data_IF_502417580016
#
_entry.id   IF_502417580016
#
_cell.length_a   1.000
_cell.length_b   1.000
_cell.length_c   1.000
_cell.angle_alpha   90.00
_cell.angle_beta   90.00
_cell.angle_gamma   90.00
#
_symmetry.space_group_name_H-M   'P 1'
#
loop_
_entity.id
_entity.type
_entity.pdbx_description
1 polymer ?
#
# COMPACT_ATOMS: atom_id res chain seq x y z
N UNK A 1 -9.39 19.19 -23.74
CA UNK A 1 -10.16 19.02 -22.33
C UNK A 1 -8.98 18.04 -21.65
N UNK A 2 -8.80 19.09 -21.12
CA UNK A 2 -7.32 18.64 -19.73
C UNK A 2 -8.33 17.76 -18.81
N UNK A 3 -8.69 16.71 -18.62
CA UNK A 3 -9.51 15.87 -17.78
C UNK A 3 -8.56 16.08 -16.39
N UNK A 4 -8.29 16.97 -15.43
CA UNK A 4 -7.78 16.71 -14.00
C UNK A 4 -9.03 16.79 -13.15
N UNK A 5 -9.25 15.28 -13.20
CA UNK A 5 -10.21 14.78 -12.32
C UNK A 5 -9.93 16.17 -10.93
N UNK A 6 -10.37 17.04 -10.46
CA UNK A 6 -10.43 17.44 -9.40
C UNK A 6 -10.21 17.01 -8.43
N UNK A 7 -9.05 16.68 -7.66
CA UNK A 7 -8.68 15.89 -6.15
C UNK A 7 -9.53 16.30 -5.13
N UNK A 8 -10.44 17.83 -5.61
CA UNK A 8 -11.50 17.93 -4.40
C UNK A 8 -12.50 16.79 -4.14
N UNK A 9 -13.18 16.06 -5.20
CA UNK A 9 -14.02 14.98 -5.70
C UNK A 9 -13.75 13.85 -4.72
N UNK A 10 -12.54 13.37 -4.18
CA UNK A 10 -11.90 12.54 -3.45
C UNK A 10 -11.68 12.96 -1.85
N UNK A 11 -11.69 14.15 -1.78
CA UNK A 11 -11.73 14.84 -0.46
C UNK A 11 -12.75 14.26 0.73
N UNK A 12 -13.84 14.02 0.23
CA UNK A 12 -14.87 13.93 1.48
C UNK A 12 -14.55 11.48 1.77
N UNK A 13 -14.20 11.22 0.25
CA UNK A 13 -13.88 10.04 1.12
C UNK A 13 -12.36 9.95 1.55
N UNK A 14 -11.20 10.22 1.15
CA UNK A 14 -10.03 10.67 1.81
C UNK A 14 -10.45 10.78 3.06
N UNK A 15 -11.35 11.78 3.55
CA UNK A 15 -11.79 12.47 5.26
C UNK A 15 -12.06 11.17 5.48
N UNK A 16 -13.38 10.52 5.20
CA UNK A 16 -13.58 9.62 5.89
C UNK A 16 -12.89 8.37 5.99
N UNK A 17 -11.74 7.84 5.47
CA UNK A 17 -11.19 7.03 5.40
C UNK A 17 -9.90 7.26 6.36
N UNK A 18 -9.82 8.44 6.61
CA UNK A 18 -9.05 9.24 7.67
C UNK A 18 -9.69 8.89 9.09
N UNK A 19 -11.42 9.35 9.39
CA UNK A 19 -11.75 9.58 9.68
C UNK A 19 -12.14 7.72 11.08
N UNK A 20 -11.96 6.97 9.96
CA UNK A 20 -12.52 5.39 10.10
C UNK A 20 -11.27 4.21 10.82
N UNK A 21 -9.74 5.39 10.72
CA UNK A 21 -8.41 4.82 11.51
C UNK A 21 -8.48 4.09 12.52
N UNK A 22 -9.21 5.12 13.71
CA UNK A 22 -8.95 4.20 14.80
C UNK A 22 -9.92 2.73 15.23
N UNK A 23 -11.33 3.00 14.23
CA UNK A 23 -11.47 1.93 14.50
C UNK A 23 -11.17 0.49 14.15
N UNK A 24 -10.18 0.85 13.05
CA UNK A 24 -9.53 -0.58 12.14
C UNK A 24 -8.25 -0.51 12.97
N UNK A 25 -7.42 0.46 13.07
CA UNK A 25 -6.37 0.37 14.43
C UNK A 25 -6.68 0.29 15.33
N UNK A 26 -7.32 -0.17 16.78
CA UNK A 26 -7.63 0.28 18.00
C UNK A 26 -6.64 0.22 18.51
N UNK A 27 -5.88 1.15 19.27
CA UNK A 27 -4.78 1.43 19.43
C UNK A 27 -5.04 0.73 21.20
N UNK A 28 -3.58 -0.01 21.83
CA UNK A 28 -3.79 -0.86 22.58
C UNK A 28 -3.88 -0.28 23.71
N UNK A 29 -5.27 0.24 24.29
CA UNK A 29 -5.34 0.84 25.61
C UNK A 29 -4.66 0.06 26.67
N UNK A 30 -3.81 0.92 27.81
CA UNK A 30 -2.74 0.52 28.81
C UNK A 30 -3.75 -0.15 29.41
N UNK A 31 -4.20 -1.63 29.47
CA UNK A 31 -4.81 -2.12 30.81
C UNK A 31 -4.46 -3.76 30.47
N UNK A 32 -2.91 -4.55 30.92
CA UNK A 32 -2.87 -5.69 31.18
C UNK A 32 -3.84 -6.15 32.07
N UNK A 33 -4.81 -6.59 31.62
CA UNK A 33 -5.56 -7.95 31.41
C UNK A 33 -5.33 -9.17 30.78
N UNK A 34 -4.48 -9.94 31.90
CA UNK A 34 -3.45 -11.57 30.93
C UNK A 34 -5.04 -12.65 30.88
N UNK A 35 -4.46 -12.66 30.05
CA UNK A 35 -5.89 -13.55 28.84
C UNK A 35 -6.46 -12.80 28.11
N UNK A 36 -6.27 -13.18 26.95
CA UNK A 36 -7.02 -13.45 26.28
C UNK A 36 -6.07 -14.10 24.16
N UNK A 37 -6.77 -15.33 24.14
CA UNK A 37 -5.49 -15.81 23.15
C UNK A 37 -5.09 -15.08 22.02
N UNK A 38 -4.05 -15.10 21.45
CA UNK A 38 -3.61 -14.66 20.38
C UNK A 38 -3.89 -15.27 19.08
N UNK A 39 -5.54 -15.04 18.52
CA UNK A 39 -6.08 -15.53 17.60
C UNK A 39 -6.38 -13.82 16.90
N UNK A 40 -5.46 -13.24 16.44
CA UNK A 40 -6.05 -12.32 15.51
C UNK A 40 -6.77 -12.73 14.37
N UNK A 41 -8.15 -12.05 14.99
CA UNK A 41 -9.48 -12.35 13.61
C UNK A 41 -8.65 -12.19 12.59
N UNK A 42 -9.20 -13.19 12.00
CA UNK A 42 -8.34 -13.05 10.38
C UNK A 42 -9.35 -11.96 9.31
N UNK A 43 -10.51 -11.99 10.39
CA UNK A 43 -11.64 -10.67 9.81
C UNK A 43 -11.15 -9.10 10.18
N UNK A 44 -10.51 -9.22 11.19
CA UNK A 44 -9.91 -7.77 11.75
C UNK A 44 -8.31 -7.54 10.66
N UNK A 45 -7.35 -8.32 10.53
CA UNK A 45 -6.45 -8.60 9.33
C UNK A 45 -6.79 -8.39 7.94
N UNK A 46 -7.91 -8.73 7.81
CA UNK A 46 -8.40 -8.77 6.30
C UNK A 46 -8.85 -7.00 6.48
N UNK A 47 -9.49 -6.54 7.46
CA UNK A 47 -10.57 -4.91 7.42
C UNK A 47 -9.29 -4.07 7.47
N UNK A 48 -8.22 -4.51 8.14
CA UNK A 48 -6.79 -3.35 7.97
C UNK A 48 -6.22 -3.53 6.47
N UNK A 49 -6.10 -4.85 6.45
CA UNK A 49 -5.47 -4.61 4.65
C UNK A 49 -6.20 -4.31 3.76
N UNK A 50 -7.68 -4.59 3.82
CA UNK A 50 -8.56 -3.66 2.50
C UNK A 50 -7.97 -1.85 3.11
N UNK A 51 -8.45 -2.01 4.17
CA UNK A 51 -7.76 -0.19 4.47
C UNK A 51 -6.71 0.14 4.01
N UNK A 52 -5.77 -0.07 4.09
CA UNK A 52 -3.96 -0.02 3.64
C UNK A 52 -4.64 -0.25 1.99
N UNK A 53 -5.00 -1.18 1.30
CA UNK A 53 -5.51 -0.81 0.11
C UNK A 53 -6.21 0.70 -0.67
N UNK A 54 -7.15 0.48 0.32
CA UNK A 54 -8.03 1.86 0.08
C UNK A 54 -7.02 3.27 -0.07
N UNK A 55 -6.46 3.11 1.07
CA UNK A 55 -5.23 4.72 1.49
C UNK A 55 -4.17 4.75 0.35
N UNK A 56 -4.17 3.63 -0.42
CA UNK A 56 -2.92 3.59 -1.34
C UNK A 56 -3.89 3.83 -2.92
N UNK A 57 -4.89 3.16 -3.13
CA UNK A 57 -5.36 3.33 -4.28
C UNK A 57 -6.10 5.22 -4.27
N UNK A 58 -6.18 5.52 -3.66
CA UNK A 58 -7.48 6.99 -3.53
C UNK A 58 -6.01 7.78 -3.72
N UNK A 59 -4.55 7.70 -3.37
CA UNK A 59 -3.47 8.56 -4.13
C UNK A 59 -3.18 8.27 -5.22
N UNK A 60 -3.46 6.97 -5.94
CA UNK A 60 -3.08 6.59 -7.45
C UNK A 60 -3.99 6.64 -8.40
N UNK A 61 -5.07 6.58 -7.96
CA UNK A 61 -6.61 6.64 -8.73
C UNK A 61 -6.62 7.32 -10.02
N UNK A 62 -6.34 8.44 -9.87
CA UNK A 62 -6.16 9.61 -11.07
C UNK A 62 -5.05 9.18 -12.27
N UNK A 63 -3.41 8.97 -11.60
CA UNK A 63 -2.67 8.38 -13.06
C UNK A 63 -3.16 6.77 -13.48
N UNK A 64 -3.47 6.21 -12.56
CA UNK A 64 -3.91 4.69 -13.06
C UNK A 64 -5.08 5.05 -13.70
N UNK A 65 -6.08 5.33 -13.37
CA UNK A 65 -7.43 5.49 -14.59
C UNK A 65 -7.09 6.95 -15.85
N UNK A 66 -6.10 8.32 -15.53
CA UNK A 66 -5.91 8.40 -16.81
C UNK A 66 -4.90 7.52 -18.19
N UNK A 67 -4.66 6.67 -17.34
CA UNK A 67 -3.76 6.05 -18.33
C UNK A 67 -4.09 5.50 -18.87
N UNK A 68 -5.98 5.06 -18.95
CA UNK A 68 -6.65 3.88 -20.14
C UNK A 68 -6.42 2.54 -19.66
N UNK A 69 -5.47 2.53 -18.57
CA UNK A 69 -5.61 0.62 -18.18
C UNK A 69 -6.68 0.07 -17.59
N UNK A 70 -7.18 -0.76 -18.70
CA UNK A 70 -8.05 -1.92 -18.34
C UNK A 70 -7.57 -3.30 -18.68
N UNK A 71 -6.96 -3.65 -17.48
CA UNK A 71 -6.49 -5.54 -17.69
C UNK A 71 -7.09 -6.08 -17.40
N UNK A 72 -7.92 -7.70 -18.62
CA UNK A 72 -8.66 -8.12 -18.47
C UNK A 72 -8.81 -9.61 -17.73
N UNK A 73 -7.11 -9.49 -17.07
CA UNK A 73 -6.76 -10.57 -16.72
C UNK A 73 -5.54 -10.06 -15.61
N UNK A 74 -5.37 -10.84 -14.44
CA UNK A 74 -4.28 -10.89 -13.49
C UNK A 74 -3.00 -10.57 -13.62
N UNK A 75 -2.40 -11.31 -15.22
CA UNK A 75 -0.76 -11.25 -15.78
C UNK A 75 -1.35 -9.51 -16.70
N UNK A 76 -2.08 -9.54 -16.97
CA UNK A 76 -2.27 -7.76 -17.76
C UNK A 76 -1.90 -6.91 -16.82
N UNK A 77 -2.30 -6.88 -15.34
CA UNK A 77 -2.65 -5.95 -14.03
C UNK A 77 -1.08 -6.51 -13.57
N UNK A 78 -0.73 -6.96 -13.50
CA UNK A 78 0.65 -7.39 -13.39
C UNK A 78 2.01 -6.86 -14.19
N UNK A 79 1.88 -6.84 -15.15
CA UNK A 79 2.95 -6.49 -16.33
C UNK A 79 2.87 -5.20 -16.48
N UNK A 80 1.47 -4.69 -16.34
CA UNK A 80 0.99 -2.76 -16.77
C UNK A 80 1.66 -2.56 -15.28
N UNK A 81 1.37 -2.93 -14.08
CA UNK A 81 2.06 -2.23 -12.69
C UNK A 81 3.35 -2.35 -12.45
N UNK A 82 4.45 -3.40 -13.46
CA UNK A 82 5.88 -3.54 -13.36
C UNK A 82 6.16 -2.21 -15.04
N UNK A 83 5.57 -2.45 -15.88
CA UNK A 83 5.77 -1.50 -17.13
C UNK A 83 5.75 -0.51 -16.65
N UNK A 84 4.61 0.84 -15.57
CA UNK A 84 4.23 1.87 -15.10
C UNK A 84 4.72 2.19 -14.25
N UNK A 85 5.26 1.55 -13.56
CA UNK A 85 6.02 1.76 -11.95
C UNK A 85 6.98 3.46 -12.57
N UNK A 86 7.62 3.59 -13.52
CA UNK A 86 8.51 4.46 -13.60
C UNK A 86 7.89 5.50 -13.45
N UNK A 87 6.56 5.64 -14.18
CA UNK A 87 5.65 6.47 -14.51
C UNK A 87 4.93 7.18 -12.98
N UNK A 88 4.44 6.14 -12.55
CA UNK A 88 3.92 6.40 -11.34
C UNK A 88 4.81 7.24 -10.32
N UNK A 89 6.32 7.40 -10.20
CA UNK A 89 6.79 7.77 -9.62
C UNK A 89 7.25 9.49 -9.21
N UNK A 90 6.93 10.05 -10.51
CA UNK A 90 6.72 11.64 -10.73
C UNK A 90 5.46 12.22 -9.46
N UNK A 91 4.47 11.32 -9.40
CA UNK A 91 3.43 11.63 -8.80
C UNK A 91 3.62 11.48 -7.09
N UNK A 92 4.04 10.14 -7.08
CA UNK A 92 4.44 9.75 -5.37
C UNK A 92 5.04 10.21 -4.98
N UNK A 93 6.11 11.02 -5.87
CA UNK A 93 7.16 12.01 -4.52
C UNK A 93 6.46 13.07 -4.42
N UNK A 94 5.46 13.34 -5.12
CA UNK A 94 4.38 14.84 -4.59
C UNK A 94 3.04 14.04 -3.48
N UNK A 95 3.61 12.65 -2.94
CA UNK A 95 2.25 12.53 -2.16
C UNK A 95 3.43 11.23 -1.15
N UNK A 96 4.38 11.47 -1.10
CA UNK A 96 4.92 10.57 -0.06
C UNK A 96 5.20 10.17 1.22
N UNK A 97 4.58 11.44 2.14
CA UNK A 97 4.18 11.49 3.51
C UNK A 97 2.94 10.97 4.11
N UNK A 98 2.19 10.78 2.72
CA UNK A 98 0.82 10.61 2.83
C UNK A 98 0.62 8.86 2.58
N UNK A 99 1.35 8.51 1.41
CA UNK A 99 1.35 6.90 1.19
C UNK A 99 2.19 6.25 1.95
N UNK A 100 3.05 6.28 2.31
CA UNK A 100 4.59 5.63 3.05
C UNK A 100 3.73 4.89 3.80
N UNK A 101 3.38 5.27 5.07
CA UNK A 101 3.05 4.43 6.32
C UNK A 101 2.11 3.04 5.72
N UNK A 102 1.09 3.45 4.40
CA UNK A 102 0.72 2.03 3.72
C UNK A 102 1.55 1.35 3.18
N UNK A 103 2.27 1.59 2.49
CA UNK A 103 3.20 0.95 1.61
C UNK A 103 3.98 0.34 2.77
N UNK A 104 4.32 0.75 3.76
CA UNK A 104 5.39 0.35 4.67
C UNK A 104 4.58 -0.94 5.22
N UNK A 105 3.00 -1.07 5.70
CA UNK A 105 2.52 -1.66 6.10
C UNK A 105 2.91 -3.26 4.91
N UNK A 106 2.21 -3.20 4.00
CA UNK A 106 2.66 -4.17 3.50
C UNK A 106 3.77 -4.73 3.10
N UNK A 107 5.36 -3.89 2.97
CA UNK A 107 7.06 -4.06 2.98
C UNK A 107 6.74 -5.27 4.45
N UNK A 108 6.13 -4.39 5.70
CA UNK A 108 6.27 -5.59 6.73
C UNK A 108 5.40 -6.64 6.53
N UNK A 109 4.27 -6.87 5.98
CA UNK A 109 3.26 -7.69 5.51
C UNK A 109 4.60 -8.92 5.01
N UNK A 110 5.06 -8.61 3.80
CA UNK A 110 6.10 -9.38 3.34
C UNK A 110 7.13 -9.53 3.97
N UNK A 111 7.72 -9.24 4.57
CA UNK A 111 8.86 -9.61 5.42
C UNK A 111 8.56 -10.80 6.57
N UNK A 112 7.00 -10.47 7.09
CA UNK A 112 6.34 -11.56 7.99
C UNK A 112 6.64 -13.00 7.35
N UNK A 113 7.37 -13.81 8.41
CA UNK A 113 7.48 -15.23 8.04
C UNK A 113 6.24 -16.53 8.14
N UNK A 114 5.21 -15.56 7.83
CA UNK A 114 3.93 -15.94 8.49
C UNK A 114 2.97 -15.93 7.41
N UNK A 115 3.65 -15.72 5.76
CA UNK A 115 2.48 -15.43 4.87
C UNK A 115 1.95 -17.26 4.40
N UNK A 116 0.75 -17.68 4.79
CA UNK A 116 0.30 -18.90 4.01
C UNK A 116 -0.36 -17.90 3.06
N UNK A 117 0.16 -18.67 1.20
CA UNK A 117 -1.14 -17.79 0.17
C UNK A 117 -1.99 -18.74 0.08
N UNK A 118 -2.48 -19.38 0.56
CA UNK A 118 -3.54 -20.36 0.58
C UNK A 118 -4.99 -20.10 1.55
N UNK A 119 -4.56 -18.99 3.03
CA UNK A 119 -5.18 -19.01 3.43
C UNK A 119 -5.83 -17.80 3.54
N UNK A 120 -5.02 -16.52 2.91
CA UNK A 120 -5.11 -15.27 2.68
C UNK A 120 -6.17 -15.16 1.11
N UNK A 121 -6.69 -13.81 1.18
CA UNK A 121 -7.45 -13.45 -0.09
C UNK A 121 -6.58 -13.13 -1.54
N UNK A 122 -6.91 -13.11 -2.39
CA UNK A 122 -5.50 -12.89 -3.39
C UNK A 122 -4.96 -11.89 -3.85
N UNK A 123 -5.97 -11.24 -3.95
CA UNK A 123 -5.80 -9.48 -3.76
C UNK A 123 -4.65 -8.98 -2.62
N UNK A 124 -4.26 -9.39 -1.44
CA UNK A 124 -3.46 -8.87 -0.64
C UNK A 124 -2.14 -9.11 -1.08
N UNK A 125 -1.97 -10.42 -1.84
CA UNK A 125 -0.42 -10.54 -2.23
C UNK A 125 -0.19 -9.79 -3.45
N UNK A 126 -1.43 -9.54 -4.40
CA UNK A 126 -1.23 -8.54 -5.42
C UNK A 126 -0.45 -6.76 -4.91
N UNK A 127 -1.74 -6.57 -3.76
CA UNK A 127 -1.18 -5.10 -3.38
C UNK A 127 0.04 -4.95 -2.97
N UNK A 128 0.28 -6.91 -2.03
CA UNK A 128 1.53 -6.29 -1.42
C UNK A 128 3.04 -6.17 -2.55
N UNK A 129 2.63 -6.86 -3.56
CA UNK A 129 3.46 -6.87 -4.98
C UNK A 129 3.37 -5.43 -5.72
N UNK A 130 2.25 -4.96 -5.68
CA UNK A 130 2.27 -3.26 -5.94
C UNK A 130 3.03 -2.35 -5.09
N UNK A 131 2.42 -2.31 -3.79
CA UNK A 131 3.57 -2.17 -2.71
C UNK A 131 4.99 -1.92 -2.71
N UNK A 132 5.63 -3.06 -3.12
CA UNK A 132 6.87 -3.37 -3.20
C UNK A 132 7.58 -2.33 -4.51
N UNK A 133 6.63 -2.62 -5.65
CA UNK A 133 7.33 -1.84 -7.09
C UNK A 133 6.99 -0.41 -6.64
N UNK A 134 6.14 -0.08 -5.80
CA UNK A 134 6.11 1.55 -5.31
C UNK A 134 7.14 2.06 -4.43
N UNK A 135 7.50 1.37 -3.33
CA UNK A 135 8.62 1.45 -2.57
C UNK A 135 10.19 1.30 -3.26
N UNK A 136 10.42 0.18 -4.75
CA UNK A 136 11.17 0.37 -5.77
C UNK A 136 11.70 1.48 -6.08
N UNK A 137 10.50 2.14 -7.27
CA UNK A 137 10.53 3.18 -7.61
C UNK A 137 11.10 4.56 -6.66
N UNK A 138 10.16 3.95 -5.44
CA UNK A 138 10.64 5.37 -5.01
C UNK A 138 12.40 5.42 -4.37
N UNK A 139 13.02 4.22 -4.02
CA UNK A 139 14.55 4.21 -3.77
C UNK A 139 15.15 4.17 -4.77
N UNK A 140 14.92 4.13 -6.28
CA UNK A 140 15.31 4.17 -7.49
C UNK A 140 15.30 5.84 -8.22
N UNK A 141 14.15 6.52 -7.08
CA UNK A 141 13.87 8.05 -7.36
C UNK A 141 15.36 8.62 -6.55
N UNK A 142 15.61 8.28 -5.19
CA UNK A 142 16.59 8.71 -4.59
C UNK A 142 15.66 9.03 -3.43
N UNK A 143 14.72 8.60 -2.69
CA UNK A 143 13.97 8.82 -2.13
C UNK A 143 14.11 8.41 -0.98
N UNK A 144 14.90 9.15 0.40
CA UNK A 144 15.55 8.63 1.57
C UNK A 144 14.54 7.78 2.15
N UNK A 145 14.29 6.77 2.78
CA UNK A 145 13.98 5.87 3.90
C UNK A 145 12.54 4.80 3.39
N UNK A 146 12.65 4.96 1.74
CA UNK A 146 11.50 4.39 1.18
C UNK A 146 10.95 2.72 1.41
N UNK A 147 12.54 2.24 1.80
CA UNK A 147 12.07 0.92 1.97
C UNK A 147 12.67 0.20 3.73
N UNK A 148 13.21 1.32 4.37
CA UNK A 148 13.80 1.23 5.68
C UNK A 148 13.08 0.14 6.64
N UNK A 149 12.19 0.23 6.74
CA UNK A 149 11.32 -0.94 7.28
C UNK A 149 11.10 -1.80 7.48
N UNK A 150 11.81 -2.51 5.76
CA UNK A 150 12.23 -3.78 6.19
C UNK A 150 13.99 -3.99 5.63
N UNK A 151 14.95 -2.68 6.60
CA UNK A 151 16.10 -2.63 6.75
C UNK A 151 17.47 -2.53 5.29
N UNK A 152 16.05 -2.19 4.25
CA UNK A 152 16.90 -2.06 2.92
C UNK A 152 17.58 -0.54 3.20
N UNK A 153 18.63 -0.31 2.88
CA UNK A 153 19.47 0.93 3.17
C UNK A 153 19.18 1.56 1.45
N UNK A 154 18.64 2.86 1.89
CA UNK A 154 19.36 4.27 0.29
C UNK A 154 20.18 3.62 -0.31
N UNK A 155 19.68 3.27 -1.78
CA UNK A 155 20.81 3.22 -3.06
C UNK A 155 21.07 1.26 -2.47
N UNK A 156 20.23 1.00 -1.49
CA UNK A 156 21.05 -0.32 -1.77
C UNK A 156 20.02 -1.20 -2.67
N UNK A 157 20.57 -1.38 -3.89
CA UNK A 157 19.72 -2.03 -4.82
C UNK A 157 19.85 -3.65 -5.07
N UNK A 158 20.73 -4.29 -4.47
CA UNK A 158 20.84 -5.60 -3.70
C UNK A 158 19.93 -5.96 -2.83
N UNK A 159 20.02 -5.28 -1.61
CA UNK A 159 18.94 -5.24 -0.49
C UNK A 159 17.81 -5.58 -0.78
N UNK A 160 17.49 -4.64 -2.12
CA UNK A 160 15.75 -4.21 -2.39
C UNK A 160 15.39 -5.52 -3.52
N UNK A 161 16.19 -6.38 -3.70
CA UNK A 161 15.85 -6.93 -5.03
C UNK A 161 15.96 -8.57 -4.47
#
# INVERSE_FOLDING_TARGET
MTGRLSVERLEPITSSLVALEPFIRPQPTQQPHDNDNSNVNIHTALCEATWEMAMIEIQIWSPSHTGGIVGGSVDAVLRIATDLAPSSCEVLIESNGVIQPHIDWFLRYLDSATIVPNSEAPWITLYAYKAFLIAWQMVRGGLAGAMQVVRVRDGDLKGAI
#
